data_IF_321740356047
#
_entry.id   IF_321740356047
#
_cell.length_a   1.000
_cell.length_b   1.000
_cell.length_c   1.000
_cell.angle_alpha   90.00
_cell.angle_beta   90.00
_cell.angle_gamma   90.00
#
_symmetry.space_group_name_H-M   'P 1'
#
loop_
_entity.id
_entity.type
_entity.pdbx_description
1 polymer ?
#
# COMPACT_ATOMS: atom_id res chain seq x y z
N UNK A 1 38.23 28.74 36.01
CA UNK A 1 37.49 27.38 36.81
C UNK A 1 36.06 28.53 36.83
N UNK A 2 35.04 28.29 36.03
CA UNK A 2 33.88 28.34 36.53
C UNK A 2 32.68 27.54 35.67
N UNK A 3 31.82 27.77 36.25
CA UNK A 3 30.96 26.45 36.79
C UNK A 3 29.69 26.62 35.40
N UNK A 4 29.31 25.20 34.76
CA UNK A 4 28.35 25.77 33.94
C UNK A 4 27.28 25.76 34.29
N UNK A 5 26.15 26.16 34.08
CA UNK A 5 24.64 26.34 33.75
C UNK A 5 24.19 25.69 32.59
N UNK A 6 23.92 24.71 33.05
CA UNK A 6 22.69 23.67 31.86
C UNK A 6 21.32 24.10 31.20
N UNK A 7 21.48 24.09 30.46
CA UNK A 7 20.32 24.67 29.15
C UNK A 7 19.46 23.59 28.99
N UNK A 8 17.90 23.95 29.72
CA UNK A 8 17.04 22.84 29.22
C UNK A 8 16.72 23.23 27.60
N UNK A 9 17.26 22.28 27.31
CA UNK A 9 16.78 21.74 25.47
C UNK A 9 15.12 21.81 26.23
N UNK A 10 14.22 22.79 25.57
CA UNK A 10 12.52 22.79 25.46
C UNK A 10 12.43 21.89 24.29
N UNK A 11 11.96 20.48 24.38
CA UNK A 11 11.88 20.20 22.85
C UNK A 11 10.67 21.08 22.41
N UNK A 12 10.48 21.36 21.22
CA UNK A 12 8.89 21.91 20.52
C UNK A 12 7.73 21.02 20.46
N UNK A 13 7.00 21.07 21.35
CA UNK A 13 5.54 20.13 21.10
C UNK A 13 5.00 20.55 20.08
N UNK A 14 5.22 20.47 18.76
CA UNK A 14 4.73 20.12 18.05
C UNK A 14 3.15 20.04 17.82
N UNK A 15 2.33 21.28 18.17
CA UNK A 15 0.78 21.39 18.26
C UNK A 15 0.19 21.19 17.10
N UNK A 16 -1.01 20.11 16.58
CA UNK A 16 -1.73 19.44 15.71
C UNK A 16 -2.55 20.00 16.12
N UNK A 17 -3.48 19.75 14.80
CA UNK A 17 -5.13 20.54 15.57
C UNK A 17 -5.91 20.49 14.23
N UNK A 18 -7.25 20.01 14.05
CA UNK A 18 -8.08 19.56 12.74
C UNK A 18 -9.00 20.91 12.38
N UNK A 19 -8.85 21.09 11.37
CA UNK A 19 -9.96 22.32 11.04
C UNK A 19 -10.33 21.71 9.79
N UNK A 20 -12.16 22.74 9.96
CA UNK A 20 -12.89 22.81 8.34
C UNK A 20 -12.83 23.43 7.69
N UNK A 21 -13.25 23.09 6.62
CA UNK A 21 -12.93 23.85 5.21
C UNK A 21 -14.31 23.37 3.96
N UNK A 22 -14.48 24.58 3.36
CA UNK A 22 -16.18 24.50 2.55
C UNK A 22 -15.78 25.53 1.28
N UNK A 23 -16.27 24.80 -0.02
CA UNK A 23 -16.49 25.91 -1.23
C UNK A 23 -17.02 25.45 -1.82
N UNK A 24 -17.60 26.24 -3.04
CA UNK A 24 -18.50 26.19 -3.59
C UNK A 24 -18.48 25.46 -4.99
N UNK A 25 -16.57 25.33 -5.16
CA UNK A 25 -16.07 24.90 -6.19
C UNK A 25 -15.24 24.79 -5.60
N UNK A 26 -14.18 23.23 -5.75
CA UNK A 26 -13.13 22.27 -5.49
C UNK A 26 -11.84 23.46 -5.84
N UNK A 27 -11.56 24.22 -6.36
CA UNK A 27 -10.68 25.17 -7.07
C UNK A 27 -10.02 25.98 -5.93
N UNK A 28 -10.82 26.43 -5.06
CA UNK A 28 -10.24 27.09 -3.77
C UNK A 28 -10.84 26.70 -2.55
N UNK A 29 -10.07 26.29 -1.18
CA UNK A 29 -10.68 25.69 0.05
C UNK A 29 -10.91 27.19 0.95
N UNK A 30 -11.77 27.57 1.59
CA UNK A 30 -11.48 28.75 2.51
C UNK A 30 -11.40 28.02 3.62
N UNK A 31 -10.75 28.43 4.72
CA UNK A 31 -10.86 28.26 6.21
C UNK A 31 -12.08 28.97 6.92
N UNK A 32 -12.81 28.01 7.60
CA UNK A 32 -14.31 28.44 8.73
C UNK A 32 -13.39 29.19 9.62
N UNK A 33 -13.65 30.59 9.61
CA UNK A 33 -13.23 31.86 10.87
C UNK A 33 -13.91 31.37 11.79
N UNK A 34 -13.56 29.71 12.42
CA UNK A 34 -13.88 29.74 13.64
C UNK A 34 -12.84 28.48 13.70
N UNK A 35 -12.60 28.55 15.41
CA UNK A 35 -10.91 27.60 15.55
C UNK A 35 -10.93 26.47 15.35
N UNK A 36 -10.03 25.12 15.37
CA UNK A 36 -10.11 23.94 15.33
C UNK A 36 -11.24 23.09 16.09
N UNK A 37 -11.37 22.18 15.60
CA UNK A 37 -12.99 21.20 15.83
C UNK A 37 -12.50 20.35 16.27
N UNK A 38 -11.67 19.76 16.69
CA UNK A 38 -10.80 18.81 17.37
C UNK A 38 -9.28 19.45 17.58
N UNK A 39 -9.25 20.65 18.86
CA UNK A 39 -8.56 21.58 19.14
C UNK A 39 -7.02 20.55 19.54
N UNK A 40 -7.01 19.32 20.18
CA UNK A 40 -6.00 18.76 20.75
C UNK A 40 -6.05 17.24 20.91
N UNK A 41 -4.91 16.11 21.10
CA UNK A 41 -5.55 15.27 21.67
C UNK A 41 -6.42 14.68 22.69
N UNK A 42 -7.04 13.48 23.26
CA UNK A 42 -8.05 13.07 24.45
C UNK A 42 -7.01 13.82 25.82
N UNK A 43 -7.67 14.07 26.79
CA UNK A 43 -7.26 14.94 27.93
C UNK A 43 -6.26 13.81 28.67
N UNK A 44 -5.24 14.53 28.58
CA UNK A 44 -3.94 14.10 29.37
C UNK A 44 -3.29 13.02 28.66
N UNK A 45 -3.41 12.64 27.51
CA UNK A 45 -2.78 11.73 26.27
C UNK A 45 -1.20 12.64 25.81
N UNK A 46 -0.34 11.66 26.33
CA UNK A 46 1.04 12.02 25.89
C UNK A 46 1.57 11.25 24.69
N UNK A 47 0.61 12.18 23.48
CA UNK A 47 0.68 11.30 22.06
C UNK A 47 1.99 11.53 21.48
N UNK A 48 2.45 10.24 20.68
CA UNK A 48 3.66 10.64 19.65
C UNK A 48 3.23 11.27 18.54
N UNK A 49 1.89 11.06 18.37
CA UNK A 49 1.07 11.72 16.98
C UNK A 49 -0.02 12.23 16.92
N UNK A 50 -0.69 12.86 16.24
CA UNK A 50 -1.85 13.25 16.55
C UNK A 50 -2.40 14.29 14.62
N UNK A 51 -2.40 13.26 14.01
CA UNK A 51 -2.74 13.64 12.80
C UNK A 51 -3.34 12.43 11.47
N UNK A 52 -3.27 13.41 10.58
CA UNK A 52 -4.09 12.49 9.71
C UNK A 52 -5.54 12.16 10.17
N UNK A 53 -6.22 13.10 10.05
CA UNK A 53 -7.76 12.80 10.37
C UNK A 53 -8.50 12.26 8.99
N UNK A 54 -9.26 10.89 8.69
CA UNK A 54 -9.88 10.04 8.00
C UNK A 54 -11.19 10.11 8.34
N UNK A 55 -11.95 10.77 7.51
CA UNK A 55 -13.68 10.60 7.77
C UNK A 55 -14.37 9.35 7.27
N UNK A 56 -14.97 8.96 7.51
CA UNK A 56 -15.99 7.69 7.14
C UNK A 56 -17.26 7.49 7.25
N UNK A 57 -17.94 6.93 6.39
CA UNK A 57 -19.50 6.08 7.40
C UNK A 57 -19.38 4.64 7.30
N UNK A 58 -19.58 4.21 8.67
CA UNK A 58 -19.33 2.83 8.68
C UNK A 58 -20.92 2.19 9.14
N UNK A 59 -21.93 1.63 8.54
CA UNK A 59 -23.16 1.36 9.66
C UNK A 59 -23.28 0.12 10.41
N UNK A 60 -21.94 -0.48 10.38
CA UNK A 60 -21.57 -1.81 11.47
C UNK A 60 -21.36 -1.10 12.56
N UNK A 61 -20.14 0.16 12.73
CA UNK A 61 -20.56 1.26 13.65
C UNK A 61 -21.42 1.60 14.04
N UNK A 62 -22.56 2.22 13.49
CA UNK A 62 -23.73 2.90 13.95
C UNK A 62 -24.28 1.45 14.67
N UNK A 63 -24.45 0.27 14.26
CA UNK A 63 -25.16 -0.53 14.75
C UNK A 63 -23.97 -1.12 16.29
N UNK A 64 -23.26 -1.34 16.03
CA UNK A 64 -22.40 -1.73 17.53
C UNK A 64 -22.45 -0.52 18.38
N UNK A 65 -22.12 0.83 18.26
CA UNK A 65 -22.23 1.76 18.83
C UNK A 65 -23.20 2.32 19.43
N UNK A 66 -24.83 2.30 18.56
CA UNK A 66 -26.29 2.76 18.69
C UNK A 66 -26.32 3.89 18.13
N UNK A 67 -25.28 4.37 16.81
CA UNK A 67 -25.50 5.87 16.76
C UNK A 67 -26.31 5.91 15.34
N UNK A 68 -26.68 7.22 15.39
CA UNK A 68 -27.54 7.60 13.72
C UNK A 68 -27.47 6.74 12.72
N UNK A 69 -28.25 6.48 11.71
CA UNK A 69 -27.85 5.50 10.60
C UNK A 69 -26.79 7.28 9.79
N UNK A 70 -25.63 7.11 9.23
CA UNK A 70 -24.67 7.40 8.56
C UNK A 70 -24.33 8.29 9.59
N UNK A 71 -24.07 8.16 10.32
CA UNK A 71 -22.86 8.90 11.43
C UNK A 71 -21.64 9.15 10.50
N UNK A 72 -20.84 10.09 10.35
CA UNK A 72 -19.67 10.47 10.55
C UNK A 72 -18.55 10.16 11.28
N UNK A 73 -17.89 8.99 11.42
CA UNK A 73 -16.37 8.73 11.83
C UNK A 73 -15.92 9.98 11.43
N UNK A 74 -14.66 9.74 12.24
CA UNK A 74 -13.30 10.55 12.04
C UNK A 74 -11.90 9.48 12.86
N UNK A 75 -11.46 8.58 12.05
CA UNK A 75 -9.70 8.06 12.61
C UNK A 75 -8.67 9.01 12.24
N UNK A 76 -8.38 9.36 14.05
CA UNK A 76 -6.77 10.02 13.85
C UNK A 76 -5.73 9.30 14.16
N UNK A 77 -4.89 9.36 13.67
CA UNK A 77 -3.39 8.59 13.36
C UNK A 77 -2.46 8.72 14.34
N UNK A 78 -1.64 8.05 15.35
CA UNK A 78 -0.41 8.60 16.11
C UNK A 78 -0.37 7.16 17.27
N UNK A 79 0.12 7.49 18.45
CA UNK A 79 -0.18 7.22 19.05
C UNK A 79 -0.06 7.95 20.49
N UNK A 80 0.60 6.62 22.17
CA UNK A 80 0.82 7.22 22.81
C UNK A 80 2.05 6.76 23.53
N UNK A 81 3.39 7.86 24.17
CA UNK A 81 4.40 7.41 24.77
C UNK A 81 4.71 6.69 25.71
N UNK A 82 5.21 6.07 25.87
CA UNK A 82 5.61 4.45 26.68
C UNK A 82 4.39 3.32 26.76
N UNK A 83 3.18 3.44 25.93
CA UNK A 83 2.33 3.12 25.52
C UNK A 83 1.96 1.95 24.17
N UNK A 84 2.35 2.45 22.95
CA UNK A 84 1.90 1.97 21.82
C UNK A 84 1.60 3.07 21.13
N UNK A 85 1.39 2.75 19.82
CA UNK A 85 0.80 3.08 18.52
C UNK A 85 -1.13 3.08 18.64
N UNK A 86 -1.37 3.76 17.97
CA UNK A 86 -2.96 3.92 18.22
C UNK A 86 -3.64 4.88 17.37
N UNK A 87 -4.45 4.10 16.91
CA UNK A 87 -6.02 5.07 16.20
C UNK A 87 -7.21 5.70 16.74
N UNK A 88 -7.48 6.90 16.77
CA UNK A 88 -8.10 7.26 18.17
C UNK A 88 -9.67 7.54 17.38
N UNK A 89 -10.57 7.06 17.76
CA UNK A 89 -11.87 7.14 16.99
C UNK A 89 -12.35 8.44 17.35
N UNK A 90 -13.42 8.61 16.83
CA UNK A 90 -14.57 10.27 16.73
C UNK A 90 -15.60 9.59 15.99
N UNK A 91 -16.81 10.20 16.45
CA UNK A 91 -17.59 10.30 15.76
C UNK A 91 -18.44 11.25 15.99
N UNK A 92 -19.03 12.40 14.78
CA UNK A 92 -20.02 13.52 14.89
C UNK A 92 -20.78 13.10 15.58
N UNK A 93 -20.91 14.23 16.78
CA UNK A 93 -21.91 14.84 17.40
C UNK A 93 -23.08 14.81 17.14
N UNK A 94 -24.26 13.94 17.52
CA UNK A 94 -25.66 13.69 16.67
C UNK A 94 -26.03 14.75 16.84
N UNK A 95 -26.29 15.85 17.58
CA UNK A 95 -26.83 16.90 17.69
C UNK A 95 -26.26 18.43 17.13
N UNK A 96 -25.16 17.83 16.61
CA UNK A 96 -24.53 19.16 15.66
C UNK A 96 -24.24 18.90 14.14
N UNK A 97 -25.28 19.38 13.55
CA UNK A 97 -25.42 19.29 11.84
C UNK A 97 -24.07 19.85 11.23
N UNK A 98 -22.95 20.89 11.72
CA UNK A 98 -22.04 21.28 11.11
C UNK A 98 -21.06 20.95 11.55
N UNK A 99 -20.96 19.81 11.75
CA UNK A 99 -19.73 19.08 11.95
C UNK A 99 -18.48 19.74 13.02
N UNK A 100 -18.86 20.84 14.01
CA UNK A 100 -17.81 21.38 14.83
C UNK A 100 -17.53 20.59 16.03
N UNK A 101 -18.46 19.09 16.34
CA UNK A 101 -18.28 18.73 18.02
C UNK A 101 -17.70 17.51 17.38
N UNK A 102 -16.96 16.55 17.56
CA UNK A 102 -16.36 15.38 17.55
C UNK A 102 -16.49 14.21 19.27
N UNK A 103 -16.96 13.38 19.27
CA UNK A 103 -17.13 12.59 20.02
C UNK A 103 -16.28 11.74 20.47
N UNK A 104 -15.00 11.48 21.61
CA UNK A 104 -13.78 10.79 21.33
C UNK A 104 -14.73 9.62 21.67
N UNK A 105 -14.78 8.67 21.24
CA UNK A 105 -15.01 6.63 21.59
C UNK A 105 -13.72 5.97 21.76
N UNK A 106 -12.70 6.51 22.24
CA UNK A 106 -11.70 5.67 22.66
C UNK A 106 -10.59 4.77 21.52
N UNK A 107 -9.73 4.64 21.94
CA UNK A 107 -8.28 3.93 20.94
C UNK A 107 -8.72 2.87 19.87
N UNK A 108 -9.23 2.65 19.40
CA UNK A 108 -10.25 1.76 18.46
C UNK A 108 -9.25 0.92 18.10
N UNK A 109 -7.57 1.37 17.93
CA UNK A 109 -6.78 0.32 17.46
C UNK A 109 -5.63 0.85 18.24
N UNK A 110 -5.37 -0.19 19.16
CA UNK A 110 -3.78 0.40 20.53
C UNK A 110 -3.11 -1.18 20.09
N UNK A 111 -1.53 -0.62 19.78
CA UNK A 111 -0.84 -2.20 20.09
C UNK A 111 0.60 -1.53 20.10
N UNK A 112 1.41 -2.77 21.57
CA UNK A 112 2.57 -2.71 22.10
C UNK A 112 3.53 -2.02 20.85
N UNK A 113 4.53 -0.77 21.12
CA UNK A 113 5.60 0.05 21.06
C UNK A 113 6.64 -1.46 20.38
N UNK A 114 6.75 -1.18 18.96
CA UNK A 114 7.28 -1.83 18.01
C UNK A 114 7.31 -3.52 17.80
N UNK A 115 6.13 -3.99 18.10
CA UNK A 115 5.79 -5.11 18.06
C UNK A 115 5.49 -5.35 16.44
N UNK A 116 5.37 -6.76 15.93
CA UNK A 116 4.76 -7.21 14.36
C UNK A 116 3.62 -7.79 14.54
N UNK A 117 3.20 -8.07 13.29
CA UNK A 117 1.90 -8.86 13.05
C UNK A 117 2.75 -10.73 13.29
N UNK A 118 3.64 -10.93 12.25
CA UNK A 118 4.25 -11.77 12.47
C UNK A 118 5.85 -11.90 11.89
N UNK A 119 6.55 -12.85 12.35
CA UNK A 119 8.36 -12.79 12.98
C UNK A 119 8.45 -13.10 11.31
N UNK A 120 8.27 -13.88 11.17
CA UNK A 120 8.35 -13.92 9.37
C UNK A 120 8.19 -12.87 8.31
N UNK A 121 7.76 -11.47 8.95
CA UNK A 121 7.40 -10.32 8.32
C UNK A 121 6.40 -10.50 7.07
N UNK A 122 5.49 -10.87 7.08
CA UNK A 122 4.74 -10.68 5.94
C UNK A 122 3.39 -9.38 6.33
N UNK A 123 3.87 -8.86 7.34
CA UNK A 123 3.18 -6.94 7.41
C UNK A 123 4.17 -6.43 8.02
N UNK A 124 5.64 -6.13 8.03
CA UNK A 124 6.65 -5.62 8.51
C UNK A 124 6.22 -5.32 10.16
N UNK A 125 6.64 -4.04 10.53
CA UNK A 125 6.32 -3.69 11.95
C UNK A 125 5.10 -2.53 12.39
N UNK A 126 4.56 -2.88 13.52
CA UNK A 126 3.19 -2.03 13.60
C UNK A 126 4.09 -0.65 13.98
N UNK A 127 5.75 -0.47 14.22
CA UNK A 127 6.30 0.66 14.45
C UNK A 127 6.27 1.14 15.86
N UNK A 128 6.54 3.04 16.10
CA UNK A 128 6.31 3.47 17.45
C UNK A 128 5.42 4.56 17.07
N UNK A 129 4.68 4.65 15.32
CA UNK A 129 3.34 5.21 15.36
C UNK A 129 2.88 5.12 14.41
N UNK A 130 1.51 5.34 13.99
CA UNK A 130 1.09 5.50 12.85
C UNK A 130 0.50 6.15 12.39
N UNK A 131 0.55 6.57 10.68
CA UNK A 131 0.32 7.81 10.29
C UNK A 131 -0.99 7.53 8.78
N UNK A 132 -1.71 8.26 8.26
CA UNK A 132 -2.07 8.32 7.50
C UNK A 132 -3.19 6.76 7.18
N UNK A 133 -3.77 6.60 8.08
CA UNK A 133 -4.83 5.38 8.18
C UNK A 133 -6.17 5.97 7.49
N UNK A 134 -6.63 4.94 6.66
CA UNK A 134 -7.85 4.70 5.83
C UNK A 134 -8.65 3.82 6.77
N UNK A 135 -9.80 4.31 6.80
CA UNK A 135 -10.75 3.06 7.19
C UNK A 135 -11.84 2.46 5.95
N UNK A 136 -12.01 1.79 5.79
CA UNK A 136 -12.90 0.84 4.63
C UNK A 136 -13.45 -0.59 4.74
N UNK A 137 -14.56 -1.14 4.33
CA UNK A 137 -15.43 -2.12 4.50
C UNK A 137 -15.38 -2.78 2.49
N UNK A 138 -14.92 -3.87 2.24
CA UNK A 138 -15.05 -4.58 1.29
C UNK A 138 -15.59 -5.35 1.07
N UNK A 139 -16.03 -6.28 0.06
CA UNK A 139 -15.92 -6.99 -0.49
C UNK A 139 -15.56 -7.87 -1.78
N UNK A 140 -15.73 -8.87 -2.42
CA UNK A 140 -15.29 -10.02 -3.46
C UNK A 140 -14.94 -8.94 -4.85
N UNK A 141 -16.40 -7.88 -5.33
CA UNK A 141 -16.88 -6.67 -5.64
C UNK A 141 -15.73 -5.26 -5.74
N UNK A 142 -15.91 -4.85 -4.38
CA UNK A 142 -14.91 -3.53 -4.31
C UNK A 142 -15.30 -3.29 -3.43
N UNK A 143 -15.56 -2.01 -2.88
CA UNK A 143 -16.24 -1.50 -1.45
C UNK A 143 -17.75 -1.67 -1.34
N UNK A 144 -18.00 -2.18 0.09
CA UNK A 144 -19.19 -2.57 0.34
C UNK A 144 -19.33 -1.99 1.89
N UNK A 145 -20.02 -0.96 1.86
CA UNK A 145 -20.12 -0.90 3.43
C UNK A 145 -20.79 -1.56 4.59
N UNK A 146 -21.58 -2.79 4.68
CA UNK A 146 -21.57 -4.40 5.32
C UNK A 146 -20.75 -5.26 5.28
N UNK A 147 -19.37 -4.72 4.48
CA UNK A 147 -18.34 -5.66 3.88
C UNK A 147 -17.47 -6.28 5.29
N UNK A 148 -16.50 -7.17 4.66
CA UNK A 148 -15.36 -7.31 5.78
C UNK A 148 -14.52 -5.49 6.13
N UNK A 149 -14.23 -5.59 7.24
CA UNK A 149 -13.67 -4.27 7.94
C UNK A 149 -12.11 -4.53 7.59
N UNK A 150 -11.35 -3.12 6.47
CA UNK A 150 -10.19 -3.45 6.46
C UNK A 150 -9.96 -1.62 6.51
N UNK A 151 -8.66 -1.51 7.17
CA UNK A 151 -7.62 -0.30 6.99
C UNK A 151 -6.28 -0.36 6.41
N UNK A 152 -5.88 0.80 6.08
CA UNK A 152 -4.18 1.17 5.23
C UNK A 152 -4.31 1.48 6.27
N UNK A 153 -2.55 1.57 6.43
CA UNK A 153 -1.80 3.12 7.25
C UNK A 153 -0.34 3.04 7.02
N UNK A 154 0.28 3.68 7.41
CA UNK A 154 1.60 4.04 7.39
C UNK A 154 2.32 3.87 9.24
N UNK A 155 3.15 2.67 9.26
CA UNK A 155 3.91 2.58 10.53
C UNK A 155 5.23 2.81 10.38
N UNK A 156 5.83 4.26 11.22
CA UNK A 156 7.04 4.64 11.00
C UNK A 156 7.90 3.78 12.34
N UNK A 157 9.12 3.10 11.75
CA UNK A 157 10.03 2.68 13.28
C UNK A 157 11.06 2.83 12.66
N UNK A 158 12.39 2.97 13.97
CA UNK A 158 13.60 2.90 13.58
C UNK A 158 14.09 1.69 14.08
N UNK A 159 15.50 1.85 14.26
CA UNK A 159 16.69 0.69 14.17
C UNK A 159 17.26 0.89 15.59
N UNK A 160 17.42 0.14 16.23
CA UNK A 160 18.26 0.37 17.39
C UNK A 160 20.24 1.01 17.68
N UNK A 161 20.62 2.16 18.24
CA UNK A 161 19.66 2.54 19.35
C UNK A 161 18.94 3.77 18.15
N UNK A 162 17.84 4.31 18.62
CA UNK A 162 16.83 5.58 17.95
C UNK A 162 17.61 6.79 17.95
N UNK A 163 17.32 7.33 16.76
CA UNK A 163 18.27 8.23 16.23
C UNK A 163 17.04 9.62 16.59
N UNK A 164 17.29 10.52 17.16
CA UNK A 164 15.57 11.60 17.41
C UNK A 164 15.70 12.28 16.44
N UNK A 165 14.09 12.46 15.82
CA UNK A 165 13.72 12.85 14.73
C UNK A 165 13.71 11.99 13.47
N UNK A 166 14.73 10.87 13.37
CA UNK A 166 14.75 9.60 12.08
C UNK A 166 13.94 8.81 12.64
N UNK A 167 12.84 8.32 11.27
CA UNK A 167 12.31 7.19 11.45
C UNK A 167 13.40 6.28 10.07
N UNK A 168 13.77 5.20 10.49
CA UNK A 168 14.54 4.67 9.27
C UNK A 168 14.13 3.82 8.49
N UNK A 169 12.54 3.44 8.51
CA UNK A 169 11.62 2.31 7.93
C UNK A 169 10.35 2.73 8.01
N UNK A 170 9.90 2.93 7.28
CA UNK A 170 8.00 3.42 7.19
C UNK A 170 7.61 2.05 6.30
N UNK A 171 6.51 1.53 6.96
CA UNK A 171 5.86 0.24 6.60
C UNK A 171 4.50 0.97 5.61
N UNK A 172 4.46 0.17 4.32
CA UNK A 172 3.20 0.91 3.86
C UNK A 172 1.94 -0.17 3.93
N UNK A 173 1.19 -0.64 5.55
CA UNK A 173 0.52 -1.64 5.58
C UNK A 173 -1.11 -1.68 5.28
N UNK A 174 -1.24 -3.16 5.14
CA UNK A 174 -2.83 -2.97 5.25
C UNK A 174 -3.45 -3.61 6.52
N UNK A 175 -4.51 -4.10 7.06
CA UNK A 175 -4.61 -4.80 8.09
C UNK A 175 -6.50 -5.06 8.03
N UNK A 176 -6.70 -6.15 7.96
CA UNK A 176 -8.15 -6.73 7.78
C UNK A 176 -8.79 -7.27 9.44
N UNK A 177 -9.69 -6.81 10.01
CA UNK A 177 -9.73 -6.80 11.02
C UNK A 177 -11.87 -6.91 11.50
N UNK A 178 -12.10 -7.16 12.98
CA UNK A 178 -13.76 -7.20 13.23
C UNK A 178 -13.13 -6.32 14.66
N UNK A 179 -14.82 -5.63 14.99
CA UNK A 179 -14.82 -4.52 15.37
C UNK A 179 -15.67 -5.40 17.23
N UNK A 180 -15.42 -5.16 18.24
CA UNK A 180 -16.32 -5.64 19.11
C UNK A 180 -16.10 -4.20 20.08
N UNK A 181 -17.32 -4.23 20.93
CA UNK A 181 -17.04 -3.59 22.34
C UNK A 181 -16.30 -4.33 23.76
N UNK A 182 -15.61 -3.18 24.09
CA UNK A 182 -14.46 -3.83 25.38
C UNK A 182 -15.53 -3.46 26.56
N UNK A 183 -16.15 -5.07 27.23
CA UNK A 183 -16.68 -4.73 28.33
C UNK A 183 -16.39 -4.23 29.75
N UNK A 184 -15.13 -3.86 29.38
CA UNK A 184 -14.76 -3.28 30.73
C UNK A 184 -14.66 -1.49 30.20
N UNK A 185 -14.36 -0.86 29.14
CA UNK A 185 -13.96 0.43 28.95
C UNK A 185 -15.26 0.85 28.34
N UNK A 186 -16.44 0.05 27.72
CA UNK A 186 -17.30 0.47 26.80
C UNK A 186 -16.67 1.30 25.56
N UNK A 187 -15.39 0.97 25.07
CA UNK A 187 -14.67 1.39 24.02
C UNK A 187 -15.24 0.63 22.87
N UNK A 188 -15.27 1.28 21.58
CA UNK A 188 -15.01 -0.05 20.46
C UNK A 188 -13.89 -0.18 20.19
N UNK A 189 -13.41 -1.31 19.75
CA UNK A 189 -11.87 -2.05 19.25
C UNK A 189 -11.90 -2.60 18.13
N UNK A 190 -10.69 -2.82 17.45
CA UNK A 190 -11.00 -3.25 16.17
C UNK A 190 -9.70 -3.98 16.68
N UNK A 191 -9.73 -5.79 15.84
CA UNK A 191 -9.36 -6.64 16.30
C UNK A 191 -8.45 -7.02 15.01
N UNK A 192 -7.39 -6.98 14.90
CA UNK A 192 -6.93 -7.56 13.57
C UNK A 192 -7.42 -9.02 12.96
N UNK A 193 -7.32 -9.88 12.21
CA UNK A 193 -7.32 -10.86 11.94
C UNK A 193 -6.31 -11.44 10.35
N UNK A 194 -5.89 -10.54 9.43
CA UNK A 194 -4.99 -10.81 8.89
C UNK A 194 -4.55 -9.27 8.70
N UNK A 195 -3.62 -9.23 8.12
CA UNK A 195 -2.70 -8.11 8.31
C UNK A 195 -1.37 -8.37 7.01
N UNK A 196 -0.99 -7.37 6.23
CA UNK A 196 0.03 -7.25 4.81
C UNK A 196 0.06 -6.20 4.74
N UNK A 197 1.35 -6.20 3.48
CA UNK A 197 2.04 -4.45 3.01
C UNK A 197 1.33 -4.18 1.87
N UNK A 198 0.64 -3.15 1.60
CA UNK A 198 -0.21 -2.25 0.58
C UNK A 198 1.23 -2.16 -0.35
N UNK A 199 2.12 -1.98 -0.05
CA UNK A 199 3.68 -1.68 -1.10
C UNK A 199 4.58 -2.12 -0.32
N UNK A 200 5.25 -2.88 -0.62
CA UNK A 200 6.63 -3.20 -0.52
C UNK A 200 8.00 -2.59 -0.47
N UNK A 201 7.97 -1.47 -1.78
CA UNK A 201 9.37 -0.67 -2.20
C UNK A 201 9.50 0.21 -0.17
N UNK A 202 10.38 0.34 -0.31
CA UNK A 202 10.64 1.15 0.72
C UNK A 202 10.62 2.65 0.97
N UNK A 203 10.33 2.95 -0.56
CA UNK A 203 9.70 4.56 -0.70
C UNK A 203 8.50 4.61 -0.95
N UNK A 204 8.01 3.57 -1.10
CA UNK A 204 6.30 3.94 -0.89
C UNK A 204 5.59 3.50 0.66
N UNK A 205 4.84 4.76 0.56
CA UNK A 205 3.96 4.84 1.80
C UNK A 205 2.67 6.05 1.72
N UNK A 206 1.68 6.39 2.87
CA UNK A 206 1.12 7.17 2.87
C UNK A 206 0.27 6.96 2.13
N UNK A 207 -0.46 5.77 1.79
CA UNK A 207 -1.89 5.48 0.97
C UNK A 207 -3.35 6.31 1.34
N UNK A 208 -3.06 7.53 0.81
CA UNK A 208 -4.41 7.68 0.33
C UNK A 208 -5.60 7.39 -0.07
N UNK A 209 -6.33 6.79 0.58
CA UNK A 209 -8.09 5.97 0.00
C UNK A 209 -9.23 6.69 -0.10
N UNK A 210 -10.21 6.31 -0.76
CA UNK A 210 -10.93 6.52 -0.97
C UNK A 210 -12.16 6.19 -2.04
N UNK A 211 -13.40 6.30 -1.18
CA UNK A 211 -14.65 5.54 -1.88
C UNK A 211 -15.36 6.39 -3.39
N UNK A 212 -14.94 5.71 -4.27
CA UNK A 212 -15.07 5.89 -5.85
C UNK A 212 -16.71 5.13 -5.95
N UNK A 213 -18.05 5.88 -5.88
CA UNK A 213 -19.42 5.49 -6.06
C UNK A 213 -19.34 4.63 -7.42
N UNK A 214 -20.32 3.82 -7.91
CA UNK A 214 -20.68 3.32 -9.34
C UNK A 214 -21.64 4.40 -10.00
N UNK A 215 -22.05 5.55 -8.68
CA UNK A 215 -22.29 6.91 -9.60
C UNK A 215 -21.39 8.38 -10.32
N UNK A 216 -19.83 8.07 -10.17
CA UNK A 216 -19.04 8.64 -10.54
C UNK A 216 -18.45 8.82 -11.27
N UNK A 217 -17.97 9.53 -12.12
CA UNK A 217 -18.15 9.88 -13.90
C UNK A 217 -17.58 8.33 -14.26
N UNK A 218 -16.30 8.53 -13.56
CA UNK A 218 -15.29 7.31 -14.01
C UNK A 218 -15.98 6.06 -13.84
N UNK A 219 -16.92 5.40 -12.97
CA UNK A 219 -17.61 4.24 -12.62
C UNK A 219 -18.52 4.10 -13.74
N UNK A 220 -19.03 5.24 -14.02
CA UNK A 220 -20.14 5.33 -15.06
C UNK A 220 -19.54 4.74 -16.11
N UNK A 221 -18.48 5.52 -16.80
CA UNK A 221 -17.99 5.04 -17.95
C UNK A 221 -17.08 4.14 -18.07
N UNK A 222 -16.82 3.36 -16.49
CA UNK A 222 -16.08 1.80 -16.76
C UNK A 222 -17.01 0.51 -16.66
N UNK A 223 -18.48 1.07 -16.30
CA UNK A 223 -19.53 0.27 -15.96
C UNK A 223 -18.73 -0.25 -14.15
N UNK A 224 -17.90 0.16 -13.70
CA UNK A 224 -17.67 -0.18 -12.00
C UNK A 224 -18.93 -0.33 -11.28
N UNK A 225 -19.01 -1.24 -10.23
CA UNK A 225 -19.49 -1.01 -9.04
C UNK A 225 -18.69 0.43 -8.23
N UNK A 226 -18.93 0.07 -6.87
CA UNK A 226 -18.76 0.78 -5.78
C UNK A 226 -17.17 0.44 -5.38
N UNK A 227 -16.44 1.25 -5.34
CA UNK A 227 -14.78 0.88 -5.29
C UNK A 227 -14.36 1.56 -4.10
N UNK A 228 -13.33 1.10 -3.14
CA UNK A 228 -12.23 1.46 -2.88
C UNK A 228 -11.26 1.95 -3.63
N UNK A 229 -10.30 3.30 -4.02
CA UNK A 229 -9.25 3.50 -4.77
C UNK A 229 -8.32 4.18 -3.40
N UNK A 230 -7.16 3.30 -3.83
CA UNK A 230 -5.92 3.57 -3.08
C UNK A 230 -4.57 4.85 -4.22
N UNK A 231 -4.42 5.50 -3.45
CA UNK A 231 -3.11 5.47 -4.42
C UNK A 231 -1.91 5.79 -3.02
N UNK A 232 -0.82 5.60 -3.77
CA UNK A 232 0.36 5.34 -2.32
C UNK A 232 1.25 6.55 -3.30
N UNK A 233 1.90 7.29 -2.00
CA UNK A 233 3.05 7.84 -2.33
C UNK A 233 4.36 7.38 -2.69
N UNK A 234 4.80 7.89 -3.49
CA UNK A 234 6.26 7.23 -3.75
C UNK A 234 7.21 8.43 -3.66
N UNK A 235 7.84 8.21 -2.14
CA UNK A 235 9.11 9.68 -1.82
C UNK A 235 10.16 9.22 -2.89
N UNK A 236 10.63 10.62 -3.74
CA UNK A 236 11.80 10.26 -4.42
C UNK A 236 13.27 10.67 -3.61
N UNK A 237 13.21 11.20 -2.69
CA UNK A 237 14.34 11.38 -1.25
C UNK A 237 14.60 10.80 -0.40
N UNK A 238 13.27 9.50 -0.53
CA UNK A 238 13.65 9.00 0.84
C UNK A 238 13.06 9.57 2.29
N UNK A 239 12.09 10.38 2.42
CA UNK A 239 11.66 11.34 3.07
C UNK A 239 12.69 12.25 4.01
N UNK A 240 13.66 12.65 2.97
CA UNK A 240 14.56 13.92 2.93
C UNK A 240 16.30 13.07 3.48
N UNK A 241 15.96 12.20 3.80
CA UNK A 241 17.17 11.16 4.21
C UNK A 241 17.82 11.06 3.44
N UNK A 242 17.74 10.97 1.70
CA UNK A 242 18.65 11.10 0.60
C UNK A 242 19.58 12.71 0.52
N UNK A 243 20.79 12.78 -0.02
CA UNK A 243 21.21 14.24 -0.44
C UNK A 243 20.73 14.04 -1.87
N UNK A 244 19.18 13.76 -2.59
CA UNK A 244 18.79 14.15 -3.94
C UNK A 244 19.09 15.37 -4.69
N UNK A 245 19.15 15.16 -5.92
CA UNK A 245 19.86 16.49 -6.32
C UNK A 245 18.17 17.53 -6.87
N UNK A 246 17.71 17.69 -5.96
CA UNK A 246 16.30 17.83 -5.85
C UNK A 246 15.86 19.59 -6.81
N UNK A 247 17.06 20.16 -6.85
CA UNK A 247 17.36 21.17 -7.68
C UNK A 247 17.15 21.23 -9.03
N UNK A 248 17.99 19.79 -9.40
CA UNK A 248 18.46 19.50 -10.84
C UNK A 248 16.92 19.13 -11.42
N UNK A 249 16.19 17.79 -11.01
CA UNK A 249 15.03 17.43 -11.00
C UNK A 249 13.96 18.03 -10.56
N UNK A 250 13.86 19.39 -9.90
CA UNK A 250 13.34 20.12 -9.91
C UNK A 250 11.83 19.70 -9.24
N UNK A 251 11.30 18.44 -9.48
CA UNK A 251 10.56 17.87 -8.33
C UNK A 251 10.69 16.45 -7.46
N UNK A 252 9.87 16.34 -6.71
CA UNK A 252 10.60 14.92 -5.92
C UNK A 252 9.92 13.87 -5.52
N UNK A 253 8.86 13.47 -6.31
CA UNK A 253 7.90 12.55 -5.59
C UNK A 253 6.92 12.23 -7.06
N UNK A 254 6.85 10.61 -7.04
CA UNK A 254 5.31 10.68 -7.39
C UNK A 254 3.99 9.89 -6.68
N UNK A 255 2.66 9.77 -7.18
CA UNK A 255 1.96 8.88 -6.59
C UNK A 255 1.99 7.68 -7.62
N UNK A 256 1.66 6.46 -6.92
CA UNK A 256 2.34 5.12 -8.03
C UNK A 256 0.39 5.05 -8.94
N UNK A 257 -0.02 4.15 -9.47
CA UNK A 257 -0.95 4.06 -10.19
C UNK A 257 -2.28 3.90 -9.16
N UNK A 258 -3.62 4.50 -9.41
CA UNK A 258 -4.50 4.04 -8.76
C UNK A 258 -4.77 2.67 -8.73
N UNK A 259 -4.99 1.67 -7.23
CA UNK A 259 -5.33 0.92 -6.66
C UNK A 259 -6.89 0.45 -6.67
N UNK A 260 -7.52 -0.23 -7.52
CA UNK A 260 -8.91 -1.06 -6.60
C UNK A 260 -8.76 -2.12 -5.52
N UNK A 261 -9.32 -1.97 -4.67
CA UNK A 261 -9.07 -3.12 -3.49
C UNK A 261 -10.38 -3.69 -3.18
N UNK A 262 -10.42 -5.20 -2.95
CA UNK A 262 -11.36 -5.81 -2.95
C UNK A 262 -10.94 -7.10 -1.87
N UNK A 263 -11.91 -8.09 -1.26
CA UNK A 263 -11.63 -9.55 -0.73
C UNK A 263 -11.59 -10.16 -2.05
N UNK A 264 -10.31 -10.90 -1.63
CA UNK A 264 -9.73 -12.20 -2.69
C UNK A 264 -9.92 -13.67 -1.89
N UNK A 265 -10.33 -14.50 -2.58
CA UNK A 265 -10.54 -15.67 -1.93
C UNK A 265 -9.58 -16.76 -2.92
N UNK A 266 -8.98 -17.48 -2.03
CA UNK A 266 -8.08 -18.68 -3.04
C UNK A 266 -8.56 -20.18 -2.30
N UNK A 267 -9.13 -20.99 -2.85
CA UNK A 267 -9.05 -22.49 -3.49
C UNK A 267 -7.52 -23.29 -3.19
N UNK A 268 -7.01 -23.53 -2.11
CA UNK A 268 -5.77 -24.23 -2.02
C UNK A 268 -5.83 -25.68 -1.26
N UNK A 269 -4.67 -26.18 -1.57
CA UNK A 269 -4.40 -27.40 -0.87
C UNK A 269 -4.56 -27.27 0.50
N UNK A 270 -4.76 -28.51 1.42
CA UNK A 270 -4.58 -28.09 2.99
C UNK A 270 -3.28 -28.66 3.13
N UNK A 271 -1.92 -27.85 3.61
CA UNK A 271 -0.67 -28.44 4.55
C UNK A 271 -0.44 -27.14 5.11
N UNK A 272 0.71 -27.50 5.60
CA UNK A 272 0.95 -26.49 6.94
C UNK A 272 1.32 -25.15 6.65
N UNK A 273 1.54 -24.76 5.33
CA UNK A 273 2.16 -23.31 4.58
C UNK A 273 0.56 -22.96 4.32
N UNK A 274 -0.56 -23.83 3.84
CA UNK A 274 -1.96 -22.74 3.67
C UNK A 274 -2.17 -22.16 4.82
N UNK A 275 -2.33 -23.30 6.25
CA UNK A 275 -2.33 -22.74 7.57
C UNK A 275 -1.53 -21.72 8.13
N UNK A 276 -0.76 -21.27 8.29
CA UNK A 276 0.13 -20.71 8.92
C UNK A 276 -0.24 -19.11 9.02
N UNK A 277 -0.08 -18.55 9.38
CA UNK A 277 -0.39 -17.34 10.05
C UNK A 277 0.47 -16.17 8.67
N UNK A 278 -0.16 -15.24 8.30
CA UNK A 278 0.69 -14.52 7.33
C UNK A 278 0.11 -13.26 6.48
N UNK A 279 -0.22 -12.64 5.54
CA UNK A 279 -0.76 -12.39 5.27
C UNK A 279 -2.21 -12.62 4.31
N UNK A 280 -2.99 -13.76 5.27
CA UNK A 280 -4.23 -14.09 4.74
C UNK A 280 -4.84 -14.69 6.26
N UNK A 281 -5.92 -15.20 6.03
CA UNK A 281 -7.26 -16.24 6.83
C UNK A 281 -7.12 -17.24 6.34
N UNK A 282 -7.40 -18.17 7.05
CA UNK A 282 -8.13 -19.47 6.32
C UNK A 282 -10.31 -19.03 6.67
N UNK A 283 -10.64 -19.06 5.48
CA UNK A 283 -11.74 -18.05 5.52
C UNK A 283 -12.85 -19.31 5.57
N UNK A 284 -12.50 -20.85 5.37
CA UNK A 284 -13.51 -21.82 5.55
C UNK A 284 -12.44 -22.86 5.34
N UNK A 285 -12.66 -24.57 5.57
CA UNK A 285 -12.36 -25.39 5.14
C UNK A 285 -12.92 -25.77 4.61
N UNK A 286 -12.32 -27.16 3.19
CA UNK A 286 -13.13 -28.38 2.90
C UNK A 286 -12.20 -29.91 2.59
N UNK A 287 -12.51 -30.50 2.09
CA UNK A 287 -11.96 -31.54 2.16
C UNK A 287 -11.16 -31.85 1.34
N UNK A 288 -10.23 -31.52 2.06
CA UNK A 288 -8.38 -31.86 1.21
C UNK A 288 -7.80 -30.76 1.04
N UNK A 289 -8.57 -29.22 1.20
CA UNK A 289 -8.67 -27.85 0.75
C UNK A 289 -8.98 -27.05 1.54
N UNK A 290 -8.63 -25.48 1.36
CA UNK A 290 -9.07 -24.69 2.34
C UNK A 290 -8.95 -23.37 1.42
N UNK A 291 -10.13 -22.36 1.98
CA UNK A 291 -10.12 -21.53 1.56
C UNK A 291 -9.76 -20.76 2.05
N UNK A 292 -8.84 -19.57 1.08
CA UNK A 292 -7.57 -18.25 1.81
C UNK A 292 -8.23 -17.16 1.47
N UNK A 293 -8.86 -16.07 2.96
CA UNK A 293 -8.81 -14.64 2.34
C UNK A 293 -7.85 -13.71 2.37
N UNK A 294 -7.72 -12.52 1.24
CA UNK A 294 -6.57 -11.51 1.64
C UNK A 294 -7.34 -10.21 0.79
N UNK A 295 -6.44 -9.34 1.21
CA UNK A 295 -7.17 -8.43 0.68
C UNK A 295 -6.17 -8.65 -1.00
N UNK A 296 -7.33 -8.34 -1.58
CA UNK A 296 -7.15 -7.77 -3.35
C UNK A 296 -6.72 -6.29 -3.61
N UNK A 297 -5.70 -6.52 -4.57
CA UNK A 297 -5.27 -4.86 -5.12
C UNK A 297 -4.64 -5.35 -6.81
N UNK A 298 -5.43 -4.37 -7.22
CA UNK A 298 -4.81 -4.43 -8.66
C UNK A 298 -5.01 -2.53 -9.21
N UNK A 299 -4.18 -2.46 -10.21
CA UNK A 299 -4.40 -1.26 -11.12
C UNK A 299 -5.85 -1.15 -11.21
N UNK A 300 -5.93 0.07 -11.19
CA UNK A 300 -7.68 0.37 -11.77
C UNK A 300 -7.65 0.11 -13.05
N UNK A 301 -8.49 -0.10 -13.23
CA UNK A 301 -9.61 -0.61 -14.82
C UNK A 301 -9.30 0.11 -15.69
N UNK A 302 -9.27 1.78 -15.58
CA UNK A 302 -9.49 2.68 -16.18
C UNK A 302 -8.19 2.50 -16.59
N UNK A 303 -7.17 3.01 -15.63
CA UNK A 303 -5.57 3.13 -16.58
C UNK A 303 -5.11 2.24 -17.34
N UNK A 304 -5.45 0.91 -16.77
CA UNK A 304 -4.95 -0.50 -17.46
C UNK A 304 -5.57 -0.48 -18.85
N UNK A 305 -6.53 -0.59 -18.92
CA UNK A 305 -7.33 -0.06 -20.47
C UNK A 305 -6.93 0.62 -21.08
N UNK A 306 -6.51 1.75 -20.48
CA UNK A 306 -5.95 2.77 -21.57
C UNK A 306 -4.60 2.71 -22.15
N UNK A 307 -3.72 2.04 -21.00
CA UNK A 307 -2.17 1.78 -21.63
C UNK A 307 -2.38 0.71 -22.69
N UNK A 308 -3.30 -0.56 -22.76
CA UNK A 308 -3.45 -1.04 -23.87
C UNK A 308 -4.12 -0.71 -25.01
N UNK A 309 -4.78 0.15 -24.98
CA UNK A 309 -5.87 0.58 -25.95
C UNK A 309 -5.11 1.62 -26.30
N UNK A 310 -4.19 2.46 -26.27
CA UNK A 310 -3.06 3.57 -26.79
C UNK A 310 -1.87 3.11 -26.47
N UNK A 311 -1.65 1.92 -26.80
CA UNK A 311 0.20 1.42 -26.97
C UNK A 311 -0.09 1.63 -28.54
N UNK A 312 1.39 2.78 -28.60
CA UNK A 312 2.16 2.69 -29.73
C UNK A 312 2.71 1.84 -30.01
N UNK A 313 3.06 0.69 -29.44
CA UNK A 313 3.40 -0.40 -30.07
C UNK A 313 3.52 -1.34 -29.13
N UNK A 314 2.32 -2.79 -29.20
CA UNK A 314 2.53 -4.26 -28.90
C UNK A 314 3.34 -4.97 -29.31
N UNK A 315 4.01 -5.42 -28.91
CA UNK A 315 5.64 -6.36 -28.72
C UNK A 315 5.34 -7.66 -27.82
N UNK A 316 4.86 -8.54 -28.78
CA UNK A 316 4.86 -9.92 -28.34
C UNK A 316 5.76 -11.16 -28.18
N UNK A 317 6.53 -11.25 -27.07
CA UNK A 317 7.31 -12.26 -26.90
C UNK A 317 7.11 -13.61 -26.87
N UNK A 318 6.86 -15.16 -27.67
CA UNK A 318 6.40 -16.24 -27.56
C UNK A 318 6.76 -17.00 -26.17
N UNK A 319 5.73 -17.89 -25.93
CA UNK A 319 6.63 -18.50 -24.77
C UNK A 319 7.45 -19.47 -24.98
N UNK A 320 8.13 -19.87 -23.71
CA UNK A 320 9.77 -20.21 -23.89
C UNK A 320 10.03 -21.29 -22.80
N UNK A 321 10.98 -22.52 -23.35
CA UNK A 321 11.39 -22.84 -22.02
C UNK A 321 12.57 -22.51 -21.64
N UNK A 322 13.14 -22.12 -21.11
CA UNK A 322 14.74 -21.25 -20.95
C UNK A 322 15.47 -21.96 -19.89
N UNK A 323 16.78 -22.14 -20.21
CA UNK A 323 17.59 -22.24 -19.07
C UNK A 323 18.40 -21.57 -18.62
N UNK A 324 18.50 -20.30 -19.43
CA UNK A 324 19.75 -19.11 -18.95
C UNK A 324 19.00 -18.07 -19.76
N UNK A 325 19.62 -16.79 -19.59
CA UNK A 325 18.92 -15.31 -19.86
C UNK A 325 19.24 -15.23 -21.46
N UNK A 326 18.32 -15.13 -21.43
CA UNK A 326 17.92 -15.02 -23.33
C UNK A 326 16.66 -13.58 -23.74
N UNK A 327 17.76 -12.68 -24.23
CA UNK A 327 17.08 -11.17 -25.00
C UNK A 327 16.16 -11.40 -25.92
N UNK A 328 14.64 -10.17 -25.62
CA UNK A 328 13.66 -10.41 -26.37
C UNK A 328 13.84 -10.00 -27.81
N UNK A 329 13.01 -10.65 -28.54
CA UNK A 329 12.85 -10.61 -29.80
C UNK A 329 12.75 -8.91 -30.52
N UNK A 330 12.50 -8.26 -29.59
CA UNK A 330 12.10 -6.97 -29.95
C UNK A 330 11.93 -6.32 -28.46
N UNK A 331 12.27 -5.36 -28.02
CA UNK A 331 12.79 -4.59 -27.10
C UNK A 331 11.46 -3.26 -27.21
N UNK A 332 11.13 -2.92 -26.09
CA UNK A 332 10.59 -1.35 -26.49
C UNK A 332 11.53 -0.14 -26.43
N UNK A 333 11.01 0.93 -27.52
CA UNK A 333 11.85 1.90 -28.16
C UNK A 333 12.51 3.31 -26.65
N UNK A 334 11.29 2.99 -25.13
CA UNK A 334 11.03 4.13 -25.17
C UNK A 334 10.86 3.04 -23.33
N UNK A 335 10.84 4.22 -21.99
CA UNK A 335 10.76 3.44 -21.35
C UNK A 335 9.29 3.86 -20.30
N UNK A 336 8.75 3.71 -21.66
CA UNK A 336 7.02 3.93 -21.09
C UNK A 336 6.28 2.68 -21.25
N UNK A 337 6.18 1.69 -20.89
CA UNK A 337 5.38 0.43 -20.85
C UNK A 337 4.69 -0.44 -20.00
N UNK A 338 3.79 -0.99 -19.94
CA UNK A 338 3.81 -2.15 -19.13
C UNK A 338 4.05 -3.59 -20.04
N UNK A 339 4.82 -4.38 -19.09
CA UNK A 339 4.46 -5.66 -19.32
C UNK A 339 3.47 -6.38 -18.57
N UNK A 340 3.20 -7.16 -19.50
CA UNK A 340 2.17 -8.29 -19.15
C UNK A 340 2.08 -9.48 -19.21
N UNK A 341 1.78 -10.59 -18.84
CA UNK A 341 1.74 -11.77 -19.37
C UNK A 341 0.67 -12.67 -19.11
N UNK A 342 0.01 -13.55 -20.04
CA UNK A 342 -1.19 -14.07 -20.63
C UNK A 342 -0.72 -15.82 -20.12
N UNK A 343 -2.07 -16.06 -19.32
CA UNK A 343 -2.07 -17.39 -18.56
C UNK A 343 -1.51 -18.61 -19.24
N UNK A 344 -0.66 -19.25 -17.88
CA UNK A 344 -0.42 -20.66 -18.15
C UNK A 344 0.98 -21.00 -18.08
N UNK A 345 1.28 -21.12 -17.36
CA UNK A 345 2.49 -22.21 -17.23
C UNK A 345 2.45 -24.07 -17.62
N UNK A 346 3.20 -24.52 -18.24
CA UNK A 346 2.92 -25.78 -18.17
C UNK A 346 3.69 -26.13 -17.07
N UNK A 347 3.30 -26.95 -15.80
CA UNK A 347 4.25 -27.58 -14.61
C UNK A 347 5.92 -27.72 -14.89
N UNK A 348 6.17 -27.07 -14.09
CA UNK A 348 7.75 -27.92 -13.52
C UNK A 348 8.46 -27.01 -12.38
N UNK A 349 8.78 -27.31 -11.27
CA UNK A 349 9.37 -26.99 -10.51
C UNK A 349 10.97 -26.47 -10.67
N UNK A 350 10.73 -24.93 -10.86
CA UNK A 350 12.24 -24.39 -11.47
C UNK A 350 12.08 -23.26 -11.42
N UNK A 351 11.43 -22.26 -10.52
CA UNK A 351 11.35 -20.34 -10.46
C UNK A 351 12.36 -19.94 -9.75
N UNK A 352 12.78 -18.56 -9.98
CA UNK A 352 13.34 -17.58 -8.89
C UNK A 352 12.61 -16.59 -9.38
N UNK A 353 11.80 -15.92 -8.33
CA UNK A 353 11.52 -15.73 -6.57
C UNK A 353 12.43 -17.11 -6.00
N UNK A 354 13.93 -16.60 -5.14
CA UNK A 354 14.20 -17.24 -4.36
C UNK A 354 13.62 -17.51 -3.25
N UNK A 355 12.73 -18.96 -3.66
CA UNK A 355 12.31 -19.96 -3.02
C UNK A 355 12.95 -20.31 -1.85
N UNK A 356 14.28 -20.37 -1.52
CA UNK A 356 14.48 -19.98 0.31
C UNK A 356 14.20 -19.28 0.75
N UNK A 357 13.46 -17.83 0.04
CA UNK A 357 12.51 -17.09 1.00
C UNK A 357 11.50 -16.36 0.72
N UNK A 358 10.85 -16.72 -0.13
CA UNK A 358 9.73 -16.63 -1.14
C UNK A 358 9.30 -14.97 -1.49
N UNK A 359 10.35 -14.52 -1.73
CA UNK A 359 10.70 -13.10 -1.88
C UNK A 359 10.56 -12.52 -3.74
N UNK A 360 9.54 -11.94 -4.02
CA UNK A 360 10.21 -11.13 -5.53
C UNK A 360 11.05 -9.88 -4.97
N UNK A 361 12.35 -9.97 -6.13
CA UNK A 361 13.23 -8.68 -5.66
C UNK A 361 13.57 -7.92 -7.27
N UNK A 362 13.54 -6.32 -7.05
CA UNK A 362 13.88 -5.56 -7.83
C UNK A 362 15.41 -5.36 -7.50
N UNK A 363 16.53 -5.95 -8.24
CA UNK A 363 17.89 -5.66 -8.28
C UNK A 363 18.07 -4.18 -9.01
N UNK A 364 18.77 -3.50 -7.58
CA UNK A 364 19.22 -1.71 -8.33
C UNK A 364 20.86 -1.83 -8.42
N UNK A 365 21.43 -2.50 -8.00
CA UNK A 365 22.82 -2.58 -8.06
C UNK A 365 23.44 -2.12 -9.35
N UNK A 366 23.30 -2.29 -10.49
CA UNK A 366 23.32 -1.27 -12.06
C UNK A 366 22.16 -0.73 -12.43
N UNK A 367 21.20 -0.21 -11.91
CA UNK A 367 19.95 0.31 -12.12
C UNK A 367 20.31 2.33 -12.58
N UNK A 368 21.52 2.27 -12.76
CA UNK A 368 22.24 3.68 -12.88
C UNK A 368 23.40 4.13 -12.71
N UNK A 369 23.97 4.47 -14.29
CA UNK A 369 25.47 4.85 -13.97
C UNK A 369 25.77 5.98 -13.42
N UNK A 370 24.75 7.30 -13.31
CA UNK A 370 24.84 8.58 -12.56
C UNK A 370 24.76 8.24 -10.58
N UNK A 371 24.12 6.74 -10.22
CA UNK A 371 24.68 7.03 -9.11
C UNK A 371 26.52 6.82 -8.72
N UNK A 372 26.86 6.20 -9.76
CA UNK A 372 28.92 6.61 -9.52
C UNK A 372 29.54 7.81 -9.48
N UNK A 373 28.58 9.01 -9.85
CA UNK A 373 28.67 10.35 -9.99
C UNK A 373 28.17 11.07 -9.11
N UNK A 374 26.80 11.13 -8.84
CA UNK A 374 26.59 11.35 -8.21
C UNK A 374 25.30 10.74 -6.76
N UNK A 375 25.57 11.66 -5.32
CA UNK A 375 25.14 11.58 -4.24
C UNK A 375 23.69 11.29 -4.44
N UNK A 376 23.29 10.72 -3.45
CA UNK A 376 21.08 10.20 -3.39
C UNK A 376 20.38 9.91 -4.42
N UNK A 377 21.57 8.91 -5.20
CA UNK A 377 20.56 8.13 -6.04
C UNK A 377 20.90 6.75 -5.33
N UNK A 378 20.10 5.73 -5.13
CA UNK A 378 19.80 5.22 -4.26
C UNK A 378 19.55 3.92 -4.82
N UNK A 379 20.20 2.88 -5.28
CA UNK A 379 20.75 1.39 -5.65
C UNK A 379 20.61 0.58 -5.02
N UNK A 380 19.89 0.12 -3.67
CA UNK A 380 19.69 -1.03 -2.82
C UNK A 380 18.61 -1.60 -3.32
N UNK A 381 18.99 -3.02 -3.63
CA UNK A 381 17.54 -4.00 -3.87
C UNK A 381 16.27 -3.65 -3.10
N UNK A 382 15.16 -3.63 -3.41
CA UNK A 382 13.86 -3.72 -3.11
C UNK A 382 13.73 -5.35 -2.68
N UNK A 383 12.73 -5.88 -2.28
CA UNK A 383 12.00 -6.98 -1.98
C UNK A 383 11.01 -6.65 -0.96
N UNK A 384 10.05 -7.91 -1.35
CA UNK A 384 9.08 -7.81 -0.63
C UNK A 384 8.25 -9.55 -1.00
N UNK A 385 7.20 -10.41 0.09
CA UNK A 385 7.40 -11.46 0.40
C UNK A 385 5.51 -11.97 -0.50
N UNK A 386 5.93 -12.77 -1.38
CA UNK A 386 4.73 -13.70 -2.10
C UNK A 386 4.92 -14.96 -1.75
N UNK A 387 3.75 -15.88 -1.34
CA UNK A 387 3.74 -17.36 -1.44
C UNK A 387 2.87 -17.40 -2.51
N UNK A 388 3.41 -18.67 -3.13
CA UNK A 388 2.93 -19.44 -4.08
C UNK A 388 2.22 -20.65 -3.50
N UNK A 389 0.74 -20.86 -3.38
CA UNK A 389 0.07 -22.01 -3.08
C UNK A 389 0.14 -23.20 -3.71
N UNK A 390 -0.05 -24.28 -3.49
CA UNK A 390 -0.63 -25.29 -3.76
C UNK A 390 -1.99 -25.52 -4.36
N UNK A 391 -2.42 -25.54 -5.57
CA UNK A 391 -3.75 -25.81 -6.15
C UNK A 391 -4.16 -26.99 -6.09
N UNK A 392 -5.48 -27.95 -6.14
CA UNK A 392 -5.91 -28.63 -6.05
C UNK A 392 -5.89 -29.40 -8.14
N UNK A 393 -5.71 -30.56 -8.48
CA UNK A 393 -5.70 -31.02 -9.72
C UNK A 393 -5.47 -32.47 -9.83
N UNK A 394 -6.05 -32.49 -11.30
CA UNK A 394 -7.12 -33.92 -11.53
C UNK A 394 -5.26 -34.73 -11.05
N UNK A 395 -3.94 -34.52 -11.30
CA UNK A 395 -2.95 -35.19 -11.29
C UNK A 395 -2.24 -35.29 -9.65
N UNK A 396 -2.91 -34.60 -8.43
CA UNK A 396 -2.46 -34.54 -7.23
C UNK A 396 -2.08 -32.93 -7.45
N UNK A 397 -1.37 -31.65 -6.74
CA UNK A 397 -1.20 -30.81 -6.42
C UNK A 397 -0.18 -29.75 -7.86
N UNK A 398 -0.96 -28.55 -8.06
CA UNK A 398 0.17 -27.48 -9.19
C UNK A 398 0.15 -26.36 -8.25
N UNK A 399 1.50 -26.13 -8.10
CA UNK A 399 1.87 -25.04 -7.65
C UNK A 399 1.39 -23.35 -8.19
N UNK A 400 0.64 -22.65 -7.95
CA UNK A 400 0.24 -21.29 -7.89
C UNK A 400 1.04 -20.51 -9.10
N UNK A 401 0.24 -20.57 -10.40
CA UNK A 401 1.04 -19.61 -11.79
C UNK A 401 1.14 -18.09 -11.12
N UNK A 402 2.49 -17.50 -10.96
CA UNK A 402 2.95 -16.44 -10.96
C UNK A 402 2.40 -15.27 -12.00
N UNK A 403 1.38 -14.73 -11.53
CA UNK A 403 1.12 -13.58 -12.54
C UNK A 403 1.45 -12.05 -12.61
N UNK A 404 2.46 -11.49 -13.49
CA UNK A 404 3.17 -10.37 -13.02
C UNK A 404 2.31 -9.48 -14.81
N UNK A 405 2.19 -8.19 -13.82
CA UNK A 405 2.07 -7.11 -14.27
C UNK A 405 3.36 -6.07 -13.71
N UNK A 406 4.19 -5.33 -15.06
CA UNK A 406 5.10 -4.57 -14.78
C UNK A 406 5.00 -3.23 -15.45
N UNK A 407 4.66 -2.18 -14.75
CA UNK A 407 5.05 -0.75 -15.51
C UNK A 407 5.50 -0.38 -15.01
N UNK A 408 6.71 0.29 -16.18
CA UNK A 408 7.80 1.15 -16.15
C UNK A 408 7.51 2.36 -16.70
N UNK A 409 7.26 3.79 -15.87
CA UNK A 409 7.14 5.16 -16.52
C UNK A 409 7.80 5.87 -15.50
N UNK A 410 8.98 6.08 -16.80
CA UNK A 410 10.05 6.82 -17.09
C UNK A 410 11.36 6.18 -15.63
N UNK A 411 11.41 7.01 -14.43
CA UNK A 411 11.85 5.93 -13.10
C UNK A 411 11.11 5.55 -12.60
N UNK A 412 9.78 5.61 -12.83
CA UNK A 412 9.07 4.57 -11.39
C UNK A 412 9.40 3.41 -12.24
N UNK A 413 8.77 2.64 -11.40
CA UNK A 413 8.75 0.98 -11.39
C UNK A 413 7.75 0.41 -10.77
N UNK A 414 6.81 -0.33 -11.13
CA UNK A 414 5.55 -0.97 -10.49
C UNK A 414 5.57 -2.31 -10.17
N UNK A 415 5.80 -2.82 -9.72
CA UNK A 415 5.87 -5.01 -9.86
C UNK A 415 4.33 -4.98 -9.07
N UNK A 416 3.44 -5.85 -10.07
CA UNK A 416 2.46 -6.24 -9.65
C UNK A 416 2.40 -7.44 -10.00
N UNK A 417 2.01 -8.54 -8.53
CA UNK A 417 1.55 -10.10 -8.83
C UNK A 417 0.81 -10.70 -7.65
N UNK A 418 -0.43 -11.52 -8.95
CA UNK A 418 -1.31 -12.42 -8.27
C UNK A 418 -2.74 -11.52 -8.02
N UNK A 419 -3.12 -10.15 -8.03
CA UNK A 419 -3.66 -9.16 -7.73
C UNK A 419 -3.82 -8.87 -5.96
N UNK A 420 -2.32 -9.41 -5.14
CA UNK A 420 -2.19 -9.47 -3.90
C UNK A 420 -0.73 -9.40 -3.67
N UNK A 421 -0.17 -8.42 -4.49
CA UNK A 421 1.15 -8.52 -3.98
C UNK A 421 1.28 -7.15 -5.12
N UNK A 422 2.29 -6.34 -4.45
CA UNK A 422 2.85 -5.01 -4.96
C UNK A 422 3.78 -4.34 -4.31
N UNK A 423 4.97 -3.77 -5.65
CA UNK A 423 6.29 -3.46 -4.58
C UNK A 423 6.49 -2.59 -6.06
N UNK A 424 7.04 -1.22 -5.37
CA UNK A 424 7.15 -0.07 -6.36
C UNK A 424 8.40 0.84 -5.62
N UNK A 425 9.33 1.02 -6.81
CA UNK A 425 10.66 1.53 -6.44
C UNK A 425 11.03 2.71 -7.88
N UNK A 426 12.21 3.33 -7.41
CA UNK A 426 12.83 4.13 -8.67
C UNK A 426 13.70 3.68 -8.78
N UNK A 427 14.08 3.82 -10.33
CA UNK A 427 14.89 2.93 -11.48
C UNK A 427 15.93 3.95 -12.12
N UNK A 428 16.78 5.52 -11.58
CA UNK A 428 17.28 5.97 -12.20
C UNK A 428 18.13 5.80 -13.38
N UNK A 429 17.98 5.13 -14.86
CA UNK A 429 18.18 4.34 -15.69
C UNK A 429 18.97 6.29 -16.75
N UNK A 430 20.21 5.99 -16.48
CA UNK A 430 21.33 7.18 -17.14
C UNK A 430 21.39 7.61 -18.98
N UNK A 431 21.36 6.23 -19.71
CA UNK A 431 21.42 6.77 -21.14
C UNK A 431 20.02 6.08 -21.51
N UNK A 432 19.86 6.63 -23.20
CA UNK A 432 18.61 6.38 -23.69
C UNK A 432 18.32 5.19 -23.84
N UNK A 433 19.37 4.41 -24.48
CA UNK A 433 19.68 2.49 -25.11
C UNK A 433 19.14 2.12 -23.85
N UNK A 434 19.18 2.18 -21.96
CA UNK A 434 18.97 1.21 -21.13
C UNK A 434 16.99 1.37 -21.17
N UNK A 435 17.31 0.57 -22.62
CA UNK A 435 15.69 -0.39 -22.71
C UNK A 435 15.44 -1.51 -23.13
N UNK A 436 16.65 -2.57 -22.57
CA UNK A 436 16.46 -3.88 -23.35
C UNK A 436 15.74 -4.66 -22.07
N UNK A 437 14.83 -5.38 -22.86
CA UNK A 437 14.33 -6.46 -21.68
C UNK A 437 14.79 -7.96 -22.68
N UNK A 438 15.21 -8.68 -21.79
CA UNK A 438 15.53 -10.18 -21.59
C UNK A 438 14.55 -10.54 -20.36
N UNK A 439 14.28 -12.27 -20.85
CA UNK A 439 14.21 -13.30 -19.85
C UNK A 439 15.35 -13.25 -18.50
N UNK A 440 15.08 -13.18 -17.72
CA UNK A 440 16.31 -13.77 -16.71
C UNK A 440 16.11 -14.94 -16.33
N UNK A 441 17.13 -16.37 -16.37
CA UNK A 441 17.50 -17.26 -15.79
C UNK A 441 18.39 -17.66 -14.83
N UNK A 442 18.64 -17.19 -13.48
CA UNK A 442 20.01 -17.65 -13.17
C UNK A 442 20.15 -19.25 -12.86
N UNK A 443 19.53 -19.94 -12.84
CA UNK A 443 19.37 -21.29 -12.60
C UNK A 443 18.39 -22.27 -12.91
N UNK A 444 18.46 -23.63 -13.57
CA UNK A 444 16.67 -24.67 -13.45
C UNK A 444 16.47 -24.20 -14.90
N UNK A 445 15.42 -25.02 -15.18
CA UNK A 445 14.60 -24.61 -16.32
C UNK A 445 13.44 -23.79 -16.16
N UNK A 446 12.60 -22.79 -17.08
CA UNK A 446 11.45 -21.63 -16.14
C UNK A 446 11.24 -21.75 -17.80
N UNK A 447 9.48 -22.25 -17.43
CA UNK A 447 8.74 -21.89 -18.15
C UNK A 447 8.00 -20.89 -18.75
N UNK A 448 8.35 -19.90 -19.36
CA UNK A 448 7.70 -18.36 -19.78
C UNK A 448 6.61 -19.09 -20.56
N UNK A 449 5.44 -18.26 -20.19
CA UNK A 449 4.17 -17.94 -21.24
C UNK A 449 4.66 -17.18 -22.27
N UNK A 450 3.37 -16.61 -22.82
CA UNK A 450 3.60 -15.34 -23.66
C UNK A 450 3.58 -14.14 -22.63
N UNK A 451 4.35 -13.08 -23.73
CA UNK A 451 4.39 -12.03 -22.68
C UNK A 451 4.53 -11.04 -23.95
N UNK A 452 3.43 -10.04 -23.30
CA UNK A 452 2.95 -8.75 -24.33
C UNK A 452 3.48 -7.28 -23.31
N UNK A 453 4.10 -6.88 -24.27
CA UNK A 453 4.67 -5.75 -23.89
C UNK A 453 4.03 -4.34 -25.09
N UNK A 454 3.01 -3.50 -23.91
CA UNK A 454 2.43 -2.12 -24.26
C UNK A 454 2.98 -1.06 -24.06
N UNK A 455 3.52 -0.66 -25.43
CA UNK A 455 4.70 0.81 -24.94
C UNK A 455 3.78 2.36 -25.25
N UNK A 456 3.98 2.87 -24.43
CA UNK A 456 3.96 4.49 -24.97
C UNK A 456 2.82 4.69 -23.49
N UNK A 457 2.24 3.79 -22.54
CA UNK A 457 1.66 4.31 -21.87
C UNK A 457 0.20 5.38 -22.27
N UNK A 458 0.14 6.46 -21.69
CA UNK A 458 -0.84 7.30 -21.93
C UNK A 458 -0.13 8.38 -21.00
N UNK A 459 -0.74 9.81 -21.87
CA UNK A 459 -0.13 10.96 -20.81
C UNK A 459 -1.56 11.10 -20.22
N UNK A 460 -1.08 11.05 -18.89
CA UNK A 460 -2.07 11.52 -17.94
C UNK A 460 -2.60 12.81 -17.76
N UNK A 461 -1.83 14.08 -18.33
CA UNK A 461 -1.63 15.18 -17.74
C UNK A 461 -1.68 15.95 -19.04
N UNK A 462 -2.53 15.75 -20.25
CA UNK A 462 -2.98 16.32 -21.87
C UNK A 462 -2.64 17.88 -21.56
N UNK A 463 -3.27 18.59 -20.68
CA UNK A 463 -3.46 19.79 -20.66
C UNK A 463 -2.11 20.69 -20.22
N UNK A 464 -0.82 19.70 -19.40
CA UNK A 464 0.31 20.81 -19.25
C UNK A 464 1.41 20.64 -20.54
N UNK A 465 1.74 21.60 -20.66
CA UNK A 465 2.84 21.43 -21.87
C UNK A 465 4.08 21.20 -21.08
N UNK A 466 4.62 20.14 -21.96
CA UNK A 466 6.24 20.20 -21.39
C UNK A 466 7.09 21.11 -22.06
#
# INVERSE_FOLDING_TARGET
MRLSLAGTERAALRRQRLELFNSDKLISVADHFQGSVIPGPPFAANVTGFRDPYVFQNPQLDRALQSNSGTWYATISGGIHGSGRSIFLYRQYESDLDFQTWEYLGQYRHELANTTWTDAGWAGRWGYNFEVENHFSLDTNGYNPDGEIFMTLGAEWSHAPIVPQISDVREMLWVAGKQSINNETGDVVFSPTMAGKLGWGRSAYAAAGKILTATSLASKKSGAPDRFISYVWLTGDYYGTLAFRANQQNWSSSLLLPRELSVRHLEVVDYDLSQEKGSRRVDSEGNGTVTLAFLGHHIAREPLAAFKANATNDISQPAANLSSTTAFITSPQSKHYVFFRDHRFPQYRSWQLRFSNESIIVDRSASSAAASTTTGIYTRNEAGKLHLFDFPSSTGSKIETLDLTIVVDGGTVEVHANGRFGISTWVWTWYADSRNISFFVEAGDVAFGNVTVWEGLIDAWPARSG
#
